data_IF_854442521801
#
_entry.id   IF_854442521801
#
_cell.length_a   1.000
_cell.length_b   1.000
_cell.length_c   1.000
_cell.angle_alpha   90.00
_cell.angle_beta   90.00
_cell.angle_gamma   90.00
#
_symmetry.space_group_name_H-M   'P 1'
#
loop_
_entity.id
_entity.type
_entity.pdbx_description
1 polymer ?
#
# COMPACT_ATOMS: atom_id res chain seq x y z
N UNK A 1 -31.13 24.32 16.23
CA UNK A 1 -29.57 24.84 16.13
C UNK A 1 -28.77 24.34 16.72
N UNK A 2 -27.74 23.78 16.76
CA UNK A 2 -26.89 23.56 17.34
C UNK A 2 -26.19 24.07 18.58
N UNK A 3 -26.42 23.64 19.73
CA UNK A 3 -25.93 24.24 21.15
C UNK A 3 -24.60 24.53 21.06
N UNK A 4 -24.51 25.60 21.66
CA UNK A 4 -23.22 26.30 21.80
C UNK A 4 -22.29 25.53 22.77
N UNK A 5 -22.22 24.76 23.83
CA UNK A 5 -21.63 23.40 24.53
C UNK A 5 -21.52 22.37 22.96
N UNK A 6 -22.34 22.20 22.35
CA UNK A 6 -21.72 20.80 20.96
C UNK A 6 -20.61 22.12 19.86
N UNK A 7 -20.54 23.11 19.81
CA UNK A 7 -19.43 23.54 18.92
C UNK A 7 -18.72 23.95 20.00
N UNK A 8 -18.22 24.26 21.12
CA UNK A 8 -17.30 24.14 21.86
C UNK A 8 -16.60 22.83 22.04
N UNK A 9 -17.35 21.28 21.79
CA UNK A 9 -16.74 19.95 22.12
C UNK A 9 -16.46 19.77 20.34
N UNK A 10 -16.99 20.06 19.39
CA UNK A 10 -16.87 20.24 17.96
C UNK A 10 -15.92 20.38 17.83
N UNK A 11 -15.34 21.67 17.95
CA UNK A 11 -13.80 22.33 18.03
C UNK A 11 -12.39 21.50 18.25
N UNK A 12 -12.48 20.93 19.17
CA UNK A 12 -11.48 20.02 19.74
C UNK A 12 -11.31 18.52 18.62
N UNK A 13 -12.31 18.42 17.80
CA UNK A 13 -12.24 17.18 16.67
C UNK A 13 -12.18 17.72 15.22
N UNK A 14 -12.73 18.43 14.79
CA UNK A 14 -12.64 19.16 13.80
C UNK A 14 -13.00 20.69 13.65
N UNK A 15 -12.00 21.02 12.25
CA UNK A 15 -11.85 22.83 12.32
C UNK A 15 -13.63 23.07 12.38
N UNK A 16 -13.75 24.17 13.01
CA UNK A 16 -14.99 25.21 12.70
C UNK A 16 -15.40 25.88 11.76
N UNK A 17 -16.41 26.56 11.22
CA UNK A 17 -15.99 26.99 10.00
C UNK A 17 -16.19 29.20 10.16
N UNK A 18 -15.98 29.97 9.61
CA UNK A 18 -15.42 31.58 10.56
C UNK A 18 -16.73 31.64 11.08
N UNK A 19 -17.72 31.46 10.89
CA UNK A 19 -19.58 32.00 11.51
C UNK A 19 -19.78 31.10 12.84
N UNK A 20 -19.30 30.03 13.13
CA UNK A 20 -19.07 28.91 13.85
C UNK A 20 -18.16 29.29 14.89
N UNK A 21 -16.92 29.60 14.40
CA UNK A 21 -15.88 30.33 15.43
C UNK A 21 -16.66 31.37 15.76
N UNK A 22 -16.71 32.48 15.69
CA UNK A 22 -17.43 34.04 15.87
C UNK A 22 -18.14 34.03 16.72
N UNK A 23 -19.03 32.83 16.45
CA UNK A 23 -20.74 32.38 17.58
C UNK A 23 -20.28 31.44 18.77
N UNK A 24 -19.24 30.70 18.73
CA UNK A 24 -18.10 30.50 19.80
C UNK A 24 -17.75 31.25 20.73
N UNK A 25 -16.85 32.25 20.12
CA UNK A 25 -15.80 33.28 20.36
C UNK A 25 -16.96 34.36 21.68
N UNK A 26 -18.13 34.85 20.86
CA UNK A 26 -19.04 35.82 21.62
C UNK A 26 -19.45 35.36 22.74
N UNK A 27 -20.07 33.72 22.58
CA UNK A 27 -20.57 33.14 23.92
C UNK A 27 -19.28 32.78 25.02
N UNK A 28 -18.01 32.91 24.45
CA UNK A 28 -17.06 32.53 25.40
C UNK A 28 -17.36 33.45 26.00
N UNK A 29 -17.26 34.95 25.10
CA UNK A 29 -17.12 36.46 26.30
C UNK A 29 -17.98 36.62 26.98
N UNK A 30 -19.29 35.86 26.92
CA UNK A 30 -20.64 36.16 27.29
C UNK A 30 -20.50 35.45 28.65
N UNK A 31 -20.05 34.23 28.69
CA UNK A 31 -20.24 33.49 29.63
C UNK A 31 -19.23 32.75 30.41
N UNK A 32 -18.98 32.84 32.03
CA UNK A 32 -18.17 32.53 32.79
C UNK A 32 -18.13 31.07 32.69
N UNK A 33 -19.21 30.67 32.53
CA UNK A 33 -19.78 28.94 32.78
C UNK A 33 -18.82 28.00 31.45
N UNK A 34 -19.02 29.04 30.35
CA UNK A 34 -18.57 28.21 29.09
C UNK A 34 -17.06 28.31 29.32
N UNK A 35 -16.47 29.32 29.54
CA UNK A 35 -14.63 29.29 29.75
C UNK A 35 -14.43 28.77 30.70
N UNK A 36 -15.02 28.35 31.77
CA UNK A 36 -14.93 27.01 32.87
C UNK A 36 -14.93 25.70 32.01
N UNK A 37 -15.74 25.03 31.47
CA UNK A 37 -15.89 24.15 30.84
C UNK A 37 -14.82 24.21 29.69
N UNK A 38 -14.20 24.99 28.96
CA UNK A 38 -13.31 25.01 27.94
C UNK A 38 -11.87 24.75 28.74
N UNK A 39 -11.87 25.81 29.77
CA UNK A 39 -10.51 25.60 30.64
C UNK A 39 -10.47 24.55 31.53
N UNK A 40 -11.27 23.73 31.50
CA UNK A 40 -11.40 22.21 32.52
C UNK A 40 -10.70 21.04 31.33
N UNK A 41 -11.49 21.43 30.11
CA UNK A 41 -10.77 20.81 28.85
C UNK A 41 -9.75 20.91 28.81
N UNK A 42 -9.12 21.91 28.46
CA UNK A 42 -7.82 22.34 27.68
C UNK A 42 -6.96 21.60 28.83
N UNK A 43 -6.88 21.80 30.09
CA UNK A 43 -6.39 20.98 31.41
C UNK A 43 -6.38 19.94 31.00
N UNK A 44 -7.66 18.84 31.14
CA UNK A 44 -7.42 17.50 30.67
C UNK A 44 -6.54 17.13 29.48
N UNK A 45 -6.63 18.17 28.22
CA UNK A 45 -5.59 17.83 27.13
C UNK A 45 -4.15 17.86 27.18
N UNK A 46 -4.38 18.44 28.31
CA UNK A 46 -2.28 19.16 28.75
C UNK A 46 -1.99 17.74 29.69
N UNK A 47 -2.96 17.24 30.76
CA UNK A 47 -2.52 16.22 31.20
C UNK A 47 -2.59 14.93 30.17
N UNK A 48 -3.26 14.64 29.63
CA UNK A 48 -2.88 13.47 28.72
C UNK A 48 -1.78 13.61 27.77
N UNK A 49 -1.66 14.78 27.14
CA UNK A 49 -0.53 15.59 26.16
C UNK A 49 1.30 15.30 27.43
N UNK A 50 0.93 15.63 28.25
CA UNK A 50 2.12 15.14 29.09
C UNK A 50 1.93 13.99 29.64
N UNK A 51 1.32 12.85 29.60
CA UNK A 51 1.34 11.64 30.09
C UNK A 51 2.38 10.72 28.99
N UNK A 52 3.25 10.58 29.04
CA UNK A 52 4.72 9.93 28.58
C UNK A 52 4.55 8.32 28.91
N UNK A 53 3.89 8.01 28.14
CA UNK A 53 3.35 6.09 27.88
C UNK A 53 4.77 5.46 27.79
N UNK A 54 5.45 4.67 29.36
CA UNK A 54 5.79 3.49 28.98
C UNK A 54 5.50 2.68 28.63
N UNK A 55 5.60 2.34 27.45
CA UNK A 55 5.22 1.02 26.15
C UNK A 55 6.47 -0.11 26.60
N UNK A 56 5.98 -1.31 27.00
CA UNK A 56 6.71 -2.83 27.76
C UNK A 56 8.31 -2.86 26.81
N UNK A 57 9.66 -2.97 27.12
CA UNK A 57 10.27 -3.36 26.43
C UNK A 57 10.22 -4.08 25.14
N UNK A 58 10.51 -3.29 24.06
CA UNK A 58 10.37 -4.48 22.77
C UNK A 58 9.03 -4.09 22.19
N UNK A 59 8.15 -3.37 22.83
CA UNK A 59 6.91 -2.83 22.07
C UNK A 59 6.88 -2.44 20.42
N UNK A 60 7.86 -1.71 20.19
CA UNK A 60 7.96 -1.17 19.01
C UNK A 60 8.53 -2.46 17.65
N UNK A 61 9.50 -3.47 18.31
CA UNK A 61 10.38 -4.26 17.73
C UNK A 61 8.55 -5.00 17.11
N UNK A 62 7.98 -5.71 18.41
CA UNK A 62 6.78 -6.02 18.03
C UNK A 62 6.28 -5.83 16.65
N UNK A 63 5.39 -4.53 17.44
CA UNK A 63 4.64 -3.72 16.27
C UNK A 63 5.25 -3.79 14.65
N UNK A 64 6.54 -3.28 14.66
CA UNK A 64 7.04 -3.73 13.81
C UNK A 64 7.79 -4.85 12.98
N UNK A 65 7.53 -5.66 13.77
CA UNK A 65 7.64 -7.10 13.00
C UNK A 65 5.95 -7.79 12.43
N UNK A 66 5.17 -7.04 13.34
CA UNK A 66 3.81 -7.42 13.05
C UNK A 66 3.57 -6.83 11.47
N UNK A 67 3.91 -5.18 11.06
CA UNK A 67 3.46 -4.93 10.07
C UNK A 67 4.20 -5.33 8.77
N UNK A 68 5.97 -5.65 8.94
CA UNK A 68 6.29 -6.41 8.13
C UNK A 68 5.91 -7.53 8.08
N UNK A 69 5.25 -8.66 8.61
CA UNK A 69 5.14 -9.86 8.64
C UNK A 69 3.57 -9.98 8.07
N UNK A 70 2.61 -8.94 7.62
CA UNK A 70 1.82 -9.06 6.66
C UNK A 70 1.84 -8.94 5.45
N UNK A 71 3.15 -8.42 5.12
CA UNK A 71 3.39 -7.56 3.39
C UNK A 71 4.32 -8.46 2.31
N UNK A 72 4.93 -9.71 2.90
CA UNK A 72 5.83 -10.56 2.22
C UNK A 72 5.61 -12.06 2.07
N UNK A 73 5.21 -12.60 2.68
CA UNK A 73 5.59 -13.86 3.31
C UNK A 73 5.04 -14.89 2.37
N UNK A 74 3.73 -14.88 2.18
CA UNK A 74 2.34 -15.86 1.20
C UNK A 74 2.78 -15.52 0.36
N UNK A 75 2.99 -14.60 -0.44
CA UNK A 75 2.95 -14.12 -1.89
C UNK A 75 4.14 -14.60 -2.67
N UNK A 76 5.00 -14.95 -1.97
CA UNK A 76 6.47 -15.03 -2.21
C UNK A 76 6.64 -16.30 -2.28
N UNK A 77 6.18 -17.60 -1.26
CA UNK A 77 5.50 -19.24 -1.37
C UNK A 77 4.92 -19.37 -2.43
N UNK A 78 3.82 -18.83 -2.76
CA UNK A 78 3.02 -19.14 -3.89
C UNK A 78 3.41 -18.89 -4.94
N UNK A 79 3.98 -17.47 -5.12
CA UNK A 79 4.98 -16.96 -6.24
C UNK A 79 6.02 -18.15 -7.00
N UNK A 80 7.07 -18.78 -5.72
CA UNK A 80 7.70 -19.64 -6.12
C UNK A 80 7.73 -20.83 -7.10
N UNK A 81 6.32 -21.71 -6.59
CA UNK A 81 6.02 -22.58 -7.14
C UNK A 81 5.24 -22.41 -8.38
N UNK A 82 4.84 -21.48 -8.77
CA UNK A 82 3.97 -20.96 -10.19
C UNK A 82 5.12 -20.59 -11.10
N UNK A 83 6.11 -20.01 -10.81
CA UNK A 83 8.01 -19.57 -11.46
C UNK A 83 8.63 -21.02 -11.74
N UNK A 84 8.40 -21.95 -10.77
CA UNK A 84 9.35 -22.80 -11.01
C UNK A 84 8.59 -23.83 -11.83
N UNK A 85 7.62 -23.97 -11.79
CA UNK A 85 6.54 -24.86 -13.28
C UNK A 85 6.75 -24.30 -14.50
N UNK A 86 6.99 -22.66 -13.91
CA UNK A 86 6.97 -21.84 -15.63
C UNK A 86 8.53 -22.26 -16.42
N UNK A 87 9.35 -22.33 -15.24
CA UNK A 87 10.71 -22.17 -15.72
C UNK A 87 10.91 -23.91 -15.91
N UNK A 88 10.34 -24.89 -15.59
CA UNK A 88 10.31 -26.20 -15.94
C UNK A 88 9.78 -26.36 -17.83
N UNK A 89 8.64 -25.69 -17.72
CA UNK A 89 7.79 -25.74 -19.20
C UNK A 89 8.90 -25.24 -20.01
N UNK A 90 9.45 -24.00 -20.15
CA UNK A 90 10.32 -23.62 -21.02
C UNK A 90 11.69 -24.26 -20.96
N UNK A 91 12.34 -25.22 -20.16
CA UNK A 91 13.31 -25.97 -20.27
C UNK A 91 12.77 -26.95 -21.33
N UNK A 92 11.40 -27.80 -20.95
CA UNK A 92 10.57 -28.94 -21.64
C UNK A 92 10.87 -28.45 -23.37
N UNK A 93 10.11 -27.39 -23.57
CA UNK A 93 10.03 -26.64 -24.91
C UNK A 93 11.48 -26.69 -25.97
N UNK A 94 12.41 -26.14 -25.39
CA UNK A 94 13.87 -26.01 -25.19
C UNK A 94 14.14 -27.07 -26.15
N UNK A 95 14.29 -28.28 -24.82
CA UNK A 95 14.52 -29.38 -24.87
C UNK A 95 14.09 -29.99 -26.17
N UNK A 96 12.64 -29.87 -26.49
CA UNK A 96 11.96 -30.21 -27.46
C UNK A 96 12.48 -29.79 -28.74
N UNK A 97 12.86 -28.31 -29.08
CA UNK A 97 13.82 -27.69 -30.00
C UNK A 97 14.49 -28.89 -30.38
N UNK A 98 15.38 -28.47 -29.33
CA UNK A 98 16.91 -29.22 -29.93
C UNK A 98 16.84 -30.72 -30.24
N UNK A 99 15.63 -31.31 -29.63
CA UNK A 99 15.93 -32.89 -30.23
C UNK A 99 15.14 -32.82 -31.62
N UNK A 100 14.29 -32.35 -32.36
CA UNK A 100 14.15 -31.73 -33.20
C UNK A 100 14.83 -31.23 -34.54
N UNK A 101 14.99 -29.91 -34.32
CA UNK A 101 16.21 -29.44 -35.24
C UNK A 101 17.96 -29.34 -34.81
N UNK A 102 18.22 -30.04 -33.80
CA UNK A 102 19.60 -30.34 -33.73
C UNK A 102 20.71 -29.08 -32.99
N UNK A 103 19.78 -27.66 -33.01
CA UNK A 103 20.56 -26.73 -32.68
C UNK A 103 19.06 -25.65 -31.86
N UNK A 104 19.97 -25.08 -30.88
CA UNK A 104 19.11 -23.63 -30.66
C UNK A 104 19.24 -22.54 -30.71
N UNK A 105 19.13 -21.90 -32.21
CA UNK A 105 19.23 -20.73 -32.78
C UNK A 105 17.66 -20.14 -32.23
N UNK A 106 17.57 -19.02 -33.08
CA UNK A 106 16.33 -18.31 -32.93
C UNK A 106 15.77 -18.44 -33.89
N UNK A 107 15.95 -19.15 -35.01
CA UNK A 107 15.40 -19.54 -36.12
C UNK A 107 14.61 -21.10 -35.48
N UNK A 108 15.68 -21.70 -34.98
CA UNK A 108 14.94 -22.91 -34.85
C UNK A 108 13.74 -23.33 -33.45
N UNK A 109 13.96 -21.81 -32.55
CA UNK A 109 12.84 -21.44 -31.60
C UNK A 109 11.48 -21.05 -32.35
N UNK A 110 11.66 -20.58 -33.37
CA UNK A 110 10.63 -19.32 -33.61
C UNK A 110 10.38 -20.69 -35.22
N UNK A 111 10.76 -21.56 -35.47
CA UNK A 111 10.35 -22.49 -36.58
C UNK A 111 10.55 -22.16 -37.67
N UNK A 112 11.79 -21.05 -38.36
CA UNK A 112 11.86 -20.75 -39.12
C UNK A 112 12.96 -21.46 -40.14
N UNK A 113 13.78 -22.52 -39.95
CA UNK A 113 14.41 -23.11 -40.31
C UNK A 113 13.83 -24.14 -41.86
N UNK A 114 12.42 -24.04 -42.05
CA UNK A 114 11.91 -24.69 -43.07
C UNK A 114 11.86 -23.63 -44.10
N UNK A 115 12.05 -22.48 -43.86
CA UNK A 115 11.42 -21.55 -44.96
C UNK A 115 12.34 -21.08 -45.89
N UNK A 116 13.71 -22.12 -46.61
CA UNK A 116 14.48 -21.46 -47.67
C UNK A 116 13.62 -21.33 -48.71
N UNK A 117 13.09 -19.84 -49.82
CA UNK A 117 12.70 -19.39 -50.59
C UNK A 117 13.25 -20.93 -51.44
N UNK A 118 12.62 -21.45 -52.36
CA UNK A 118 12.49 -22.28 -53.33
C UNK A 118 13.03 -21.69 -54.83
N UNK A 119 14.43 -20.86 -54.34
CA UNK A 119 15.13 -20.48 -55.57
C UNK A 119 14.88 -21.06 -57.12
N UNK A 120 14.23 -22.44 -56.83
CA UNK A 120 14.66 -23.50 -57.88
C UNK A 120 13.86 -23.19 -59.46
N UNK A 121 12.71 -22.11 -58.96
CA UNK A 121 11.91 -22.08 -59.76
C UNK A 121 11.80 -20.32 -60.42
N UNK A 122 12.75 -19.56 -60.08
CA UNK A 122 13.53 -18.31 -60.54
C UNK A 122 14.93 -18.51 -61.09
N UNK A 123 15.71 -19.56 -61.22
CA UNK A 123 16.80 -19.85 -61.62
C UNK A 123 16.95 -19.65 -63.34
N UNK A 124 15.41 -19.62 -64.02
CA UNK A 124 16.14 -19.73 -65.30
C UNK A 124 15.10 -18.70 -66.36
N UNK A 125 15.05 -17.30 -65.75
CA UNK A 125 15.60 -15.99 -65.92
C UNK A 125 16.52 -15.38 -65.74
#
# INVERSE_FOLDING_TARGET
>A
MEDVKQLLLRSYNEPLSEEENFRLEQSLAESEALRKDKDDMDNVRIKIAAFETDFSAGFTERLMQRIAGETGTAFQSVFRTIALSGVAAIILVLLSVYFVDGSLNLDSLLGINGYAPDLGLLSFF
#
